data_IF_181808338416
#
_entry.id   IF_181808338416
#
_cell.length_a   1.000
_cell.length_b   1.000
_cell.length_c   1.000
_cell.angle_alpha   90.00
_cell.angle_beta   90.00
_cell.angle_gamma   90.00
#
_symmetry.space_group_name_H-M   'P 1'
#
loop_
_entity.id
_entity.type
_entity.pdbx_description
1 polymer ?
#
# COMPACT_ATOMS: atom_id res chain seq x y z
N UNK A 1 -31.42 20.53 -31.27
CA UNK A 1 -29.76 20.60 -31.76
C UNK A 1 -29.25 20.05 -30.79
N UNK A 2 -29.08 19.20 -30.34
CA UNK A 2 -27.88 18.73 -28.69
C UNK A 2 -26.71 18.23 -29.70
N UNK A 3 -25.87 18.77 -29.39
CA UNK A 3 -23.95 18.85 -29.79
C UNK A 3 -23.48 17.52 -28.70
N UNK A 4 -22.99 16.67 -29.71
CA UNK A 4 -22.26 15.79 -28.67
C UNK A 4 -20.96 15.85 -28.79
N UNK A 5 -20.65 16.35 -26.99
CA UNK A 5 -19.26 16.29 -26.42
C UNK A 5 -18.65 15.18 -26.72
N UNK A 6 -17.56 14.98 -27.56
CA UNK A 6 -16.77 13.96 -27.50
C UNK A 6 -16.36 13.82 -26.15
N UNK A 7 -16.23 13.23 -25.00
CA UNK A 7 -15.41 12.70 -24.22
C UNK A 7 -14.08 12.00 -24.68
N UNK A 8 -13.35 12.95 -24.79
CA UNK A 8 -11.92 11.89 -25.03
C UNK A 8 -11.85 10.93 -23.72
N UNK A 9 -11.76 9.45 -23.95
CA UNK A 9 -11.42 8.64 -23.11
C UNK A 9 -10.37 8.40 -22.85
N UNK A 10 -9.79 8.62 -21.73
CA UNK A 10 -8.15 8.90 -21.05
C UNK A 10 -7.89 7.10 -21.07
N UNK A 11 -7.05 7.04 -21.80
CA UNK A 11 -7.56 5.57 -22.47
C UNK A 11 -5.71 5.34 -21.13
N UNK A 12 -5.29 6.22 -20.75
CA UNK A 12 -4.07 6.47 -19.87
C UNK A 12 -4.30 7.06 -18.30
N UNK A 13 -4.80 6.29 -17.21
CA UNK A 13 -4.24 7.01 -16.00
C UNK A 13 -2.98 6.76 -15.78
N UNK A 14 -2.42 7.80 -16.02
CA UNK A 14 -0.66 7.67 -15.58
C UNK A 14 -1.03 8.16 -13.91
N UNK A 15 -0.71 6.82 -13.02
CA UNK A 15 -1.07 7.53 -11.28
C UNK A 15 0.75 6.82 -10.68
N UNK A 16 1.45 7.84 -10.72
CA UNK A 16 2.68 7.83 -10.05
C UNK A 16 2.23 7.97 -8.58
N UNK A 17 2.27 7.23 -7.59
CA UNK A 17 2.32 7.47 -6.26
C UNK A 17 3.38 8.45 -5.51
N UNK A 18 4.80 8.62 -5.83
CA UNK A 18 5.57 9.38 -5.68
C UNK A 18 5.10 11.20 -6.65
N UNK A 19 4.67 11.48 -6.79
CA UNK A 19 3.93 12.52 -7.15
C UNK A 19 2.80 12.84 -6.05
N UNK A 20 2.21 12.07 -5.83
CA UNK A 20 0.96 12.13 -4.82
C UNK A 20 0.88 12.31 -3.75
N UNK A 21 2.37 11.86 -2.83
CA UNK A 21 2.40 11.51 -1.44
C UNK A 21 3.67 12.94 -1.38
N UNK A 22 2.87 13.82 -0.46
CA UNK A 22 3.73 14.94 -0.06
C UNK A 22 5.64 14.44 0.38
N UNK A 23 6.58 15.16 0.11
CA UNK A 23 7.64 14.44 0.89
C UNK A 23 7.68 14.56 2.24
N UNK A 24 7.05 15.32 2.80
CA UNK A 24 7.11 15.59 4.47
C UNK A 24 6.30 14.34 5.08
N UNK A 25 5.23 13.80 4.05
CA UNK A 25 4.32 13.26 4.75
C UNK A 25 4.93 11.79 5.26
N UNK A 26 4.44 11.17 6.51
CA UNK A 26 4.96 10.62 8.17
C UNK A 26 5.14 8.60 7.10
N UNK A 27 4.64 8.42 5.95
CA UNK A 27 4.57 7.44 5.56
C UNK A 27 5.97 7.29 4.57
N UNK A 28 6.26 8.27 4.16
CA UNK A 28 7.54 8.19 3.57
C UNK A 28 9.03 8.49 4.77
N UNK A 29 8.80 8.64 6.11
CA UNK A 29 9.74 8.79 6.94
C UNK A 29 9.97 7.20 7.20
N UNK A 30 8.55 6.42 7.91
CA UNK A 30 8.35 4.93 8.05
C UNK A 30 8.81 3.85 7.01
N UNK A 31 8.63 4.27 5.23
CA UNK A 31 9.56 3.21 4.44
C UNK A 31 11.06 3.41 4.48
N UNK A 32 11.39 4.99 4.72
CA UNK A 32 12.78 4.97 4.93
C UNK A 32 13.49 4.19 6.39
N UNK A 33 12.76 3.69 6.73
CA UNK A 33 13.41 3.52 8.63
C UNK A 33 13.05 2.41 8.57
N UNK A 34 11.62 1.53 7.95
CA UNK A 34 11.15 0.13 8.03
C UNK A 34 11.69 -0.96 7.03
N UNK A 35 13.08 -0.82 7.10
CA UNK A 35 13.64 -2.24 5.89
C UNK A 35 13.54 -3.36 7.02
N UNK A 36 12.52 -4.32 6.08
CA UNK A 36 11.87 -5.87 6.49
C UNK A 36 12.42 -6.34 5.51
N UNK A 37 13.58 -6.47 4.36
CA UNK A 37 14.02 -6.92 3.19
C UNK A 37 14.68 -9.04 4.25
N UNK A 38 15.38 -8.30 5.48
CA UNK A 38 15.78 -9.10 5.94
C UNK A 38 14.90 -10.15 7.04
N UNK A 39 13.82 -9.90 7.12
CA UNK A 39 12.46 -10.46 7.64
C UNK A 39 12.11 -11.49 6.44
N UNK A 40 11.90 -11.02 5.85
CA UNK A 40 11.59 -11.43 4.25
C UNK A 40 12.30 -12.45 3.88
N UNK A 41 13.41 -11.85 3.99
CA UNK A 41 14.43 -13.68 3.50
C UNK A 41 14.67 -14.71 4.92
N UNK A 42 14.70 -14.65 5.90
CA UNK A 42 14.51 -15.00 6.26
C UNK A 42 12.82 -16.05 6.51
N UNK A 43 12.30 -15.32 6.61
CA UNK A 43 10.37 -15.85 6.78
C UNK A 43 10.04 -16.63 5.68
N UNK A 44 10.95 -16.46 4.28
CA UNK A 44 10.48 -16.89 2.91
C UNK A 44 10.16 -18.15 2.33
N UNK A 45 11.00 -19.11 3.88
CA UNK A 45 10.62 -21.24 3.64
C UNK A 45 9.76 -21.33 4.26
N UNK A 46 8.53 -20.55 4.54
CA UNK A 46 7.70 -20.81 5.95
C UNK A 46 6.20 -20.60 5.14
N UNK A 47 6.36 -19.82 3.64
CA UNK A 47 5.07 -19.75 2.87
C UNK A 47 4.73 -20.45 1.86
N UNK A 48 3.39 -20.55 2.03
CA UNK A 48 2.95 -22.09 1.53
C UNK A 48 2.64 -21.89 -0.02
N UNK A 49 3.52 -22.38 -0.91
CA UNK A 49 3.76 -22.22 -2.18
C UNK A 49 2.43 -22.54 -2.76
N UNK A 50 1.57 -23.19 -2.14
CA UNK A 50 0.50 -23.94 -2.72
C UNK A 50 -1.17 -23.49 -2.08
N UNK A 51 -2.01 -23.57 -2.69
CA UNK A 51 -3.16 -23.21 -1.89
C UNK A 51 -3.23 -21.24 -2.05
N UNK A 52 -4.07 -20.66 -1.29
CA UNK A 52 -4.29 -19.24 -1.58
C UNK A 52 -3.28 -18.41 -0.56
N UNK A 53 -2.45 -17.66 -1.53
CA UNK A 53 -1.36 -17.20 -1.12
C UNK A 53 -1.59 -16.18 0.81
N UNK A 54 -0.97 -16.52 1.62
CA UNK A 54 -1.20 -15.67 2.99
C UNK A 54 -0.33 -14.31 2.49
N UNK A 55 -1.10 -13.51 3.10
CA UNK A 55 -1.10 -11.99 2.97
C UNK A 55 0.97 -12.10 3.37
N UNK A 56 1.73 -10.84 2.77
CA UNK A 56 3.00 -11.01 3.15
C UNK A 56 3.08 -10.34 4.48
N UNK A 57 4.25 -10.83 5.36
CA UNK A 57 4.31 -10.70 6.81
C UNK A 57 4.92 -8.79 6.60
N UNK A 58 5.46 -8.62 5.37
CA UNK A 58 6.44 -7.45 5.21
C UNK A 58 5.18 -6.50 5.56
N UNK A 59 4.14 -6.60 4.34
CA UNK A 59 2.55 -5.90 4.33
C UNK A 59 2.01 -5.87 5.67
N UNK A 60 1.74 -7.01 6.47
CA UNK A 60 1.10 -6.61 7.62
C UNK A 60 1.86 -5.70 8.74
N UNK A 61 2.83 -6.05 8.77
CA UNK A 61 3.91 -5.23 9.52
C UNK A 61 3.88 -3.31 9.36
N UNK A 62 4.29 -3.52 7.79
CA UNK A 62 3.97 -2.08 7.40
C UNK A 62 2.35 -1.20 7.48
N UNK A 63 1.77 -2.20 7.52
CA UNK A 63 0.13 -2.03 7.42
C UNK A 63 -0.10 -1.48 9.18
N UNK A 64 0.09 -2.57 9.98
CA UNK A 64 0.51 -2.18 11.60
C UNK A 64 0.86 -1.25 12.09
N UNK A 65 2.07 -1.05 11.54
CA UNK A 65 2.91 0.11 11.70
C UNK A 65 2.26 1.49 11.55
N UNK A 66 1.86 1.77 10.21
CA UNK A 66 1.09 3.06 9.62
C UNK A 66 -0.28 3.13 10.34
N UNK A 67 -1.20 2.15 10.51
CA UNK A 67 -2.16 2.21 11.95
C UNK A 67 -1.65 2.55 13.24
N UNK A 68 -0.59 2.25 13.38
CA UNK A 68 -0.51 2.68 14.62
C UNK A 68 0.20 4.11 14.75
N UNK A 69 0.74 4.43 13.69
CA UNK A 69 1.10 5.97 13.53
C UNK A 69 0.18 6.97 13.08
N UNK A 70 -1.33 6.62 12.55
CA UNK A 70 -2.33 7.27 11.99
C UNK A 70 -2.93 7.30 13.09
N UNK A 71 -3.08 6.49 14.17
CA UNK A 71 -3.94 6.15 15.32
C UNK A 71 -5.12 5.65 15.00
N UNK A 72 -5.10 4.64 14.17
CA UNK A 72 -6.16 3.64 13.44
C UNK A 72 -5.56 2.34 14.30
N UNK A 73 -6.16 1.69 15.30
CA UNK A 73 -6.43 1.29 16.16
C UNK A 73 -7.20 -0.26 15.73
N UNK A 74 -7.78 -0.32 14.87
CA UNK A 74 -8.77 -1.58 14.22
C UNK A 74 -8.29 -1.50 12.82
N UNK A 75 -7.68 -2.84 12.80
CA UNK A 75 -7.23 -4.01 11.64
C UNK A 75 -8.52 -3.92 10.19
N UNK A 76 -9.74 -3.99 10.76
CA UNK A 76 -10.89 -3.72 9.72
C UNK A 76 -11.05 -2.25 9.59
N UNK A 77 -10.87 -1.15 9.88
CA UNK A 77 -10.72 0.27 9.75
C UNK A 77 -9.64 0.25 8.82
N UNK A 78 -8.51 -0.10 9.19
CA UNK A 78 -6.90 0.42 8.51
C UNK A 78 -7.24 -0.02 7.31
N UNK A 79 -7.83 -1.98 7.15
CA UNK A 79 -8.38 -2.41 5.46
C UNK A 79 -9.49 -0.99 4.78
N UNK A 80 -10.06 -0.19 5.49
CA UNK A 80 -10.64 0.55 4.54
C UNK A 80 -10.02 2.21 4.31
N UNK A 81 -9.13 2.29 5.04
CA UNK A 81 -8.15 3.60 4.72
C UNK A 81 -7.49 3.55 3.45
N UNK A 82 -6.43 2.03 3.76
CA UNK A 82 -5.97 1.99 2.80
C UNK A 82 -6.58 0.75 1.26
#
# INVERSE_FOLDING_TARGET
MLGTQKVHARLFYEFDLETHIPENHLVRGIDRFLDLRELHAGLRGFYSHTGRPSIDPELIIRMLVIGYVMGIRSERRLCKVT
#
